data_IF_210489084879
#
_entry.id   IF_210489084879
#
_cell.length_a   1.000
_cell.length_b   1.000
_cell.length_c   1.000
_cell.angle_alpha   90.00
_cell.angle_beta   90.00
_cell.angle_gamma   90.00
#
_symmetry.space_group_name_H-M   'P 1'
#
loop_
_entity.id
_entity.type
_entity.pdbx_description
1 polymer ?
#
# COMPACT_ATOMS: atom_id res chain seq x y z
N UNK A 1 -8.22 -16.60 38.67
CA UNK A 1 -7.42 -15.46 38.31
C UNK A 1 -6.76 -16.13 37.12
N UNK A 2 -6.81 -15.58 35.72
CA UNK A 2 -6.18 -16.07 34.76
C UNK A 2 -5.56 -14.78 34.33
N UNK A 3 -4.13 -15.04 34.30
CA UNK A 3 -3.35 -14.49 33.24
C UNK A 3 -3.79 -13.72 32.03
N UNK A 4 -3.68 -12.73 31.60
CA UNK A 4 -3.96 -12.31 30.38
C UNK A 4 -2.44 -13.06 29.59
N UNK A 5 -3.28 -13.40 28.11
CA UNK A 5 -2.50 -13.94 27.49
C UNK A 5 -1.50 -12.61 26.67
N UNK A 6 -0.34 -12.65 26.88
CA UNK A 6 0.35 -11.79 25.83
C UNK A 6 0.55 -12.21 24.86
N UNK A 7 -0.01 -11.94 23.81
CA UNK A 7 -0.04 -12.49 22.40
C UNK A 7 1.23 -11.62 21.66
N UNK A 8 2.36 -12.10 21.37
CA UNK A 8 3.65 -11.12 20.51
C UNK A 8 3.02 -10.42 19.14
N UNK A 9 3.36 -9.09 19.52
CA UNK A 9 3.34 -8.30 18.10
C UNK A 9 4.13 -8.64 17.40
N UNK A 10 3.44 -9.00 16.42
CA UNK A 10 4.35 -9.09 14.81
C UNK A 10 4.34 -8.11 13.95
N UNK A 11 5.53 -8.19 13.31
CA UNK A 11 5.58 -6.94 11.84
C UNK A 11 6.09 -7.64 11.16
N UNK A 12 5.55 -7.92 9.69
CA UNK A 12 5.85 -8.36 8.49
C UNK A 12 6.65 -7.30 7.70
N UNK A 13 7.32 -7.96 6.97
CA UNK A 13 8.34 -6.76 6.19
C UNK A 13 8.44 -7.52 4.90
N UNK A 14 8.02 -6.79 3.96
CA UNK A 14 7.81 -7.28 2.29
C UNK A 14 8.86 -6.17 1.82
N UNK A 15 9.51 -6.32 1.32
CA UNK A 15 10.43 -6.14 0.11
C UNK A 15 10.31 -5.89 -1.58
N UNK A 16 9.94 -5.16 -2.08
CA UNK A 16 9.68 -5.39 -3.89
C UNK A 16 11.14 -4.27 -4.26
N UNK A 17 11.43 -5.29 -5.28
CA UNK A 17 12.45 -4.91 -6.09
C UNK A 17 12.07 -4.97 -7.25
N UNK A 18 11.62 -4.07 -7.92
CA UNK A 18 11.12 -3.81 -9.86
C UNK A 18 11.92 -3.02 -10.45
N UNK A 19 11.59 -3.39 -11.75
CA UNK A 19 12.68 -3.06 -12.98
C UNK A 19 11.72 -1.71 -13.72
N UNK A 20 12.40 -0.51 -13.86
CA UNK A 20 11.97 0.41 -14.72
C UNK A 20 11.25 -0.08 -15.86
N UNK A 21 9.94 -0.76 -16.65
CA UNK A 21 10.08 -0.56 -17.99
C UNK A 21 9.93 0.17 -18.71
N UNK A 22 9.47 1.48 -18.20
CA UNK A 22 9.63 2.92 -18.95
C UNK A 22 10.63 4.02 -17.57
N UNK A 23 10.78 5.28 -18.68
CA UNK A 23 11.38 5.98 -17.46
C UNK A 23 10.46 6.46 -15.99
N UNK A 24 11.08 6.66 -14.73
CA UNK A 24 9.78 7.04 -13.84
C UNK A 24 10.53 8.23 -13.28
N UNK A 25 9.76 9.34 -13.27
CA UNK A 25 9.93 10.45 -12.88
C UNK A 25 8.66 10.81 -10.80
N UNK A 26 9.86 10.22 -9.98
CA UNK A 26 9.37 10.54 -8.61
C UNK A 26 9.67 12.15 -8.59
N UNK A 27 8.55 12.67 -7.73
CA UNK A 27 8.86 13.88 -6.25
C UNK A 27 9.99 13.10 -5.35
N UNK A 28 10.61 14.15 -4.85
CA UNK A 28 11.59 13.90 -3.77
C UNK A 28 11.13 12.48 -2.44
N UNK A 29 9.47 13.32 -2.46
CA UNK A 29 8.55 12.30 -1.07
C UNK A 29 8.28 10.98 -2.51
N UNK A 30 9.08 10.29 -1.93
CA UNK A 30 8.78 8.86 -3.16
C UNK A 30 7.43 8.52 -2.76
N UNK A 31 7.18 8.48 -0.86
CA UNK A 31 5.86 7.32 -0.05
C UNK A 31 5.01 8.01 -0.62
N UNK A 32 4.55 9.31 -1.31
CA UNK A 32 3.16 9.66 -1.48
C UNK A 32 3.02 9.18 -3.00
N UNK A 33 3.22 9.15 -3.85
CA UNK A 33 3.13 8.52 -4.94
C UNK A 33 3.09 6.95 -5.16
N UNK A 34 4.04 6.10 -4.66
CA UNK A 34 3.32 5.11 -4.27
C UNK A 34 2.45 4.61 -3.34
N UNK A 35 2.30 4.96 -2.53
CA UNK A 35 0.76 5.23 -1.29
C UNK A 35 -0.21 5.63 -2.72
N UNK A 36 -0.52 6.66 -3.33
CA UNK A 36 -1.34 7.16 -4.61
C UNK A 36 -1.50 6.04 -5.33
N UNK A 37 -0.44 6.10 -6.11
CA UNK A 37 -1.10 4.50 -7.32
C UNK A 37 -1.34 2.88 -6.19
N UNK A 38 -1.04 2.82 -5.40
CA UNK A 38 -1.59 1.15 -4.78
C UNK A 38 -3.32 1.50 -4.27
N UNK A 39 -3.13 3.09 -3.24
CA UNK A 39 -4.66 3.05 -2.81
C UNK A 39 -5.47 3.09 -4.07
N UNK A 40 -4.94 3.47 -5.54
CA UNK A 40 -5.85 3.45 -6.44
C UNK A 40 -6.82 1.97 -7.21
N UNK A 41 -5.85 1.49 -7.26
CA UNK A 41 -5.62 -0.19 -7.74
C UNK A 41 -6.17 -0.69 -6.73
N UNK A 42 -5.98 -0.47 -5.42
CA UNK A 42 -7.05 -1.30 -4.73
C UNK A 42 -8.55 -1.29 -4.92
N UNK A 43 -8.81 -0.10 -4.66
CA UNK A 43 -9.73 0.69 -4.62
C UNK A 43 -10.81 -0.19 -6.20
N UNK A 44 -10.09 0.33 -7.07
CA UNK A 44 -10.66 0.03 -8.50
C UNK A 44 -10.43 -1.57 -8.73
N UNK A 45 -9.47 -2.41 -8.09
CA UNK A 45 -9.85 -3.78 -8.32
C UNK A 45 -10.16 -4.59 -7.64
N UNK A 46 -10.27 -4.40 -6.51
CA UNK A 46 -10.97 -5.17 -5.44
C UNK A 46 -11.85 -4.21 -4.81
N UNK A 47 -12.28 -3.44 -4.49
CA UNK A 47 -13.67 -2.67 -3.99
C UNK A 47 -14.72 -2.50 -4.83
N UNK A 48 -15.90 -3.77 -4.39
CA UNK A 48 -17.31 -3.25 -5.21
C UNK A 48 -17.65 -1.98 -5.17
N UNK A 49 -17.86 -1.99 -3.90
CA UNK A 49 -18.62 0.11 -3.89
C UNK A 49 -17.56 1.07 -3.93
N UNK A 50 -16.98 1.74 -5.22
CA UNK A 50 -16.05 2.36 -4.48
C UNK A 50 -16.44 4.08 -4.07
N UNK A 51 -17.07 4.42 -4.87
CA UNK A 51 -17.85 6.02 -5.01
C UNK A 51 -18.99 5.97 -3.70
N UNK A 52 -19.73 4.79 -3.05
CA UNK A 52 -20.64 4.72 -2.12
C UNK A 52 -20.88 3.62 -1.52
N UNK A 53 -19.37 3.47 -0.92
CA UNK A 53 -19.92 1.98 0.06
C UNK A 53 -20.75 2.40 1.06
N UNK A 54 -22.02 1.52 1.32
CA UNK A 54 -22.71 0.92 2.75
C UNK A 54 -21.55 1.01 4.06
N UNK A 55 -22.48 1.30 5.34
CA UNK A 55 -21.82 0.60 6.27
C UNK A 55 -21.77 -0.80 6.58
N UNK A 56 -22.48 -1.37 5.56
CA UNK A 56 -22.44 -2.65 6.23
C UNK A 56 -20.92 -3.68 5.02
N UNK A 57 -21.13 -2.68 3.89
CA UNK A 57 -19.59 -3.14 2.75
C UNK A 57 -18.43 -2.52 3.59
N UNK A 58 -18.38 -1.62 4.29
CA UNK A 58 -16.98 -0.57 4.89
C UNK A 58 -16.75 -1.90 6.10
N UNK A 59 -17.78 -2.54 6.82
CA UNK A 59 -17.64 -3.58 7.62
C UNK A 59 -16.91 -4.87 7.28
N UNK A 60 -17.28 -5.31 6.18
CA UNK A 60 -16.69 -6.26 5.94
C UNK A 60 -15.14 -6.20 4.54
N UNK A 61 -15.82 -5.16 4.29
CA UNK A 61 -14.62 -5.33 2.39
C UNK A 61 -13.10 -4.75 2.90
N UNK A 62 -12.00 -6.18 2.91
CA UNK A 62 -10.90 -5.70 3.10
C UNK A 62 -10.02 -4.56 2.64
N UNK A 63 -10.88 -4.03 1.14
CA UNK A 63 -10.19 -2.73 0.90
C UNK A 63 -10.80 -1.82 1.65
N UNK A 64 -12.02 -1.73 2.01
CA UNK A 64 -12.51 -0.87 3.04
C UNK A 64 -11.65 -0.43 4.50
N UNK A 65 -11.57 -1.86 4.84
CA UNK A 65 -10.47 -2.05 6.31
C UNK A 65 -9.06 -1.36 5.60
N UNK A 66 -8.08 -2.05 4.86
CA UNK A 66 -6.99 -1.22 4.86
C UNK A 66 -7.06 0.11 4.10
N UNK A 67 -8.08 0.57 3.67
CA UNK A 67 -8.32 1.79 3.42
C UNK A 67 -8.89 2.80 4.47
N UNK A 68 -9.24 2.19 5.76
CA UNK A 68 -10.43 2.72 6.46
C UNK A 68 -10.59 4.41 7.04
N UNK A 69 -10.15 5.58 6.27
CA UNK A 69 -10.40 7.00 6.11
C UNK A 69 -9.09 7.58 7.12
N UNK A 70 -8.28 8.78 7.29
CA UNK A 70 -8.72 9.95 6.08
C UNK A 70 -9.48 10.78 6.26
N UNK A 71 -9.91 10.85 7.03
CA UNK A 71 -11.30 11.19 7.88
C UNK A 71 -12.05 11.59 8.93
N UNK A 72 -10.71 11.34 9.94
CA UNK A 72 -11.72 11.63 11.44
C UNK A 72 -9.83 12.17 11.92
N UNK A 73 -10.60 13.24 12.91
CA UNK A 73 -9.75 14.35 14.06
C UNK A 73 -9.14 13.20 14.75
N UNK A 74 -8.22 12.33 14.47
CA UNK A 74 -6.63 11.86 15.50
C UNK A 74 -6.90 10.30 15.25
N UNK A 75 -5.62 9.98 14.68
CA UNK A 75 -5.11 8.51 14.78
C UNK A 75 -5.58 7.77 14.20
N UNK A 76 -6.39 7.48 12.93
CA UNK A 76 -6.99 6.22 11.92
C UNK A 76 -5.28 5.47 12.05
N UNK A 77 -4.98 4.27 12.94
CA UNK A 77 -3.64 4.09 12.54
C UNK A 77 -4.17 2.88 11.41
N UNK A 78 -3.25 3.38 10.36
CA UNK A 78 -2.86 2.36 9.14
C UNK A 78 -2.50 1.01 9.68
N UNK A 79 -3.06 -0.38 9.15
CA UNK A 79 -2.22 -2.05 9.87
C UNK A 79 -0.91 -1.75 9.30
N UNK A 80 -0.81 -0.94 8.11
CA UNK A 80 0.35 -1.04 7.48
C UNK A 80 1.30 0.50 7.07
N UNK A 81 2.66 0.43 7.11
CA UNK A 81 3.15 1.61 6.40
C UNK A 81 4.39 1.23 5.04
N UNK A 82 4.24 2.45 4.49
CA UNK A 82 5.21 2.19 3.37
C UNK A 82 6.45 2.43 3.67
N UNK A 83 7.78 1.73 3.14
CA UNK A 83 8.67 2.10 3.28
C UNK A 83 9.14 2.98 1.67
N UNK A 84 9.37 4.06 1.72
CA UNK A 84 9.89 4.50 0.15
C UNK A 84 11.34 4.40 -0.22
N UNK A 85 11.68 4.37 -1.47
CA UNK A 85 12.87 4.05 -1.47
C UNK A 85 13.43 5.13 -0.97
N UNK A 86 14.70 5.15 -0.40
CA UNK A 86 15.58 5.60 0.61
C UNK A 86 16.40 6.47 -0.45
N UNK A 87 16.54 6.49 -1.47
CA UNK A 87 17.44 7.62 -2.77
C UNK A 87 17.01 8.26 -2.82
N UNK A 88 18.20 9.48 -2.43
CA UNK A 88 17.92 10.54 -3.33
C UNK A 88 17.32 10.80 -4.87
N UNK A 89 18.06 9.90 -5.90
CA UNK A 89 17.24 9.15 -6.84
C UNK A 89 16.07 9.59 -7.45
N UNK A 90 15.79 10.66 -8.52
CA UNK A 90 13.67 10.54 -8.72
C UNK A 90 13.72 10.46 -9.79
N UNK A 91 14.69 10.26 -10.70
CA UNK A 91 14.67 9.69 -12.29
C UNK A 91 15.05 8.04 -12.45
N UNK A 92 14.39 6.96 -12.53
CA UNK A 92 14.81 6.05 -12.80
C UNK A 92 14.67 5.36 -14.09
N UNK A 93 15.34 5.39 -15.07
CA UNK A 93 15.61 4.90 -16.85
C UNK A 93 14.96 3.08 -16.94
N UNK A 94 14.53 3.21 -18.10
CA UNK A 94 14.60 1.95 -18.34
C UNK A 94 15.50 0.52 -17.85
N UNK A 95 15.15 -0.59 -17.33
CA UNK A 95 16.07 -1.61 -16.81
C UNK A 95 17.00 -1.13 -15.65
N UNK A 96 16.57 0.62 -14.65
CA UNK A 96 17.01 0.55 -13.16
C UNK A 96 15.99 -0.02 -12.85
N UNK A 97 16.54 -0.39 -11.13
CA UNK A 97 15.99 -1.10 -9.92
C UNK A 97 15.48 0.26 -9.17
N UNK A 98 14.12 0.02 -8.84
CA UNK A 98 13.85 0.62 -7.96
C UNK A 98 13.26 -0.07 -6.56
N UNK A 99 13.84 -0.50 -5.14
CA UNK A 99 13.45 -0.82 -4.07
C UNK A 99 12.51 -0.43 -3.21
N UNK A 100 11.91 -0.66 -3.16
CA UNK A 100 10.91 -0.14 -1.78
C UNK A 100 10.21 -0.93 -0.75
N UNK A 101 9.57 -0.55 0.48
CA UNK A 101 9.11 -1.60 0.64
C UNK A 101 7.31 -1.77 1.77
N UNK A 102 7.26 -2.58 2.13
CA UNK A 102 5.94 -2.40 3.04
C UNK A 102 5.80 -3.27 4.25
N UNK A 103 5.81 -2.59 5.77
CA UNK A 103 5.35 -3.12 6.89
C UNK A 103 3.89 -3.48 6.87
N UNK A 104 3.40 -5.00 7.78
CA UNK A 104 2.08 -5.21 7.91
C UNK A 104 2.46 -5.45 9.51
N UNK A 105 0.80 -5.10 10.32
CA UNK A 105 0.99 -4.55 11.63
C UNK A 105 0.24 -5.85 12.02
N UNK A 106 0.82 -6.87 12.84
CA UNK A 106 -0.05 -8.04 13.79
C UNK A 106 -1.05 -8.87 12.75
N UNK A 107 -2.38 -8.91 13.19
CA UNK A 107 -3.22 -9.81 12.71
C UNK A 107 -3.90 -9.35 11.03
N UNK A 108 -3.26 -8.13 10.66
CA UNK A 108 -3.62 -7.41 9.15
C UNK A 108 -3.04 -8.01 7.99
N UNK A 109 -1.90 -8.95 8.52
CA UNK A 109 -1.26 -10.19 7.56
C UNK A 109 -2.07 -11.06 6.67
N UNK A 110 -3.32 -11.34 6.96
CA UNK A 110 -4.31 -12.08 6.58
C UNK A 110 -4.74 -11.79 5.02
N UNK A 111 -4.59 -9.99 4.91
CA UNK A 111 -4.73 -9.41 3.76
C UNK A 111 -3.59 -8.82 2.92
N UNK A 112 -2.26 -9.80 2.87
CA UNK A 112 -1.44 -10.13 2.82
C UNK A 112 -1.72 -10.42 0.96
N UNK A 113 -2.16 -11.08 0.23
CA UNK A 113 -2.56 -11.10 -1.13
C UNK A 113 -3.21 -10.06 -1.75
N UNK A 114 -4.05 -9.49 -0.94
CA UNK A 114 -4.14 -7.84 -1.83
C UNK A 114 -3.03 -6.69 -1.58
N UNK A 115 -2.44 -7.13 -0.74
CA UNK A 115 -1.52 -5.67 -0.67
C UNK A 115 -0.56 -6.10 -1.89
N UNK A 116 0.21 -7.42 -1.72
CA UNK A 116 0.88 -8.06 -2.94
C UNK A 116 0.26 -7.65 -4.71
N UNK A 117 -0.88 -8.14 -4.62
CA UNK A 117 -1.57 -8.18 -6.14
C UNK A 117 -1.69 -6.55 -6.46
N UNK A 118 -2.24 -5.73 -5.87
CA UNK A 118 -2.44 -4.20 -5.74
C UNK A 118 -0.67 -3.98 -6.30
N UNK A 119 0.58 -4.16 -5.90
CA UNK A 119 1.98 -3.84 -5.91
C UNK A 119 1.96 -4.38 -7.86
N UNK A 120 1.53 -5.28 -7.83
CA UNK A 120 2.18 -6.33 -9.21
C UNK A 120 1.24 -5.07 -10.18
N UNK A 121 -0.13 -4.99 -9.84
CA UNK A 121 -1.12 -4.36 -10.53
C UNK A 121 -0.57 -2.85 -10.93
N UNK A 122 -0.05 -2.28 -10.36
CA UNK A 122 0.22 -0.74 -10.48
C UNK A 122 1.22 -0.44 -11.75
N UNK A 123 2.34 -1.43 -11.48
CA UNK A 123 3.22 -1.62 -12.40
C UNK A 123 2.73 -1.97 -14.02
N UNK A 124 1.46 -2.52 -14.61
CA UNK A 124 0.99 -3.20 -15.51
C UNK A 124 -0.36 -2.45 -16.21
N UNK A 125 -0.49 -1.26 -15.36
CA UNK A 125 -2.06 -0.31 -15.82
C UNK A 125 -1.47 0.66 -15.50
N UNK A 126 -1.20 1.72 -14.76
CA UNK A 126 -1.07 2.59 -14.41
C UNK A 126 0.83 3.39 -14.13
N UNK A 127 1.21 2.48 -13.64
CA UNK A 127 2.63 3.04 -13.64
C UNK A 127 3.16 3.81 -12.25
N UNK A 128 4.35 4.29 -12.26
CA UNK A 128 4.49 4.82 -11.21
C UNK A 128 5.20 6.30 -11.92
N UNK A 129 4.51 7.51 -10.67
CA UNK A 129 5.47 9.03 -10.95
C UNK A 129 4.67 9.62 -11.93
N UNK A 130 5.34 10.75 -12.61
CA UNK A 130 4.05 11.33 -13.49
C UNK A 130 4.21 10.83 -14.80
N UNK A 131 2.97 11.04 -15.32
CA UNK A 131 2.95 10.81 -16.95
C UNK A 131 3.96 11.53 -17.36
N UNK A 132 5.24 11.12 -18.44
CA UNK A 132 5.71 11.81 -19.37
C UNK A 132 4.97 11.04 -20.64
#
# INVERSE_FOLDING_TARGET
MTEPATTPFTVHHLRFTVRAETTIELDAFKGSALRGAWVSHLRTLYCAQRDAADPLHQAMCPVCFLLSRESGQGDDRRPYTFVPPLTPQTVFRPGETLEFGMRIFGSSVQFLPYLVLAVNQMGRQQGLGRAI
#
